data_IF_051270027524
#
_entry.id   IF_051270027524
#
_cell.length_a   1.000
_cell.length_b   1.000
_cell.length_c   1.000
_cell.angle_alpha   90.00
_cell.angle_beta   90.00
_cell.angle_gamma   90.00
#
_symmetry.space_group_name_H-M   'P 1'
#
loop_
_entity.id
_entity.type
_entity.pdbx_description
1 polymer ?
#
# COMPACT_ATOMS: atom_id res chain seq x y z
N UNK A 1 11.00 2.17 1.82
CA UNK A 1 10.27 2.29 2.71
C UNK A 1 8.48 3.02 2.15
N UNK A 2 7.75 2.42 2.32
CA UNK A 2 6.24 2.19 1.47
C UNK A 2 5.43 2.23 3.23
N UNK A 3 4.76 3.43 3.35
CA UNK A 3 3.87 3.51 4.52
C UNK A 3 2.16 3.97 3.99
N UNK A 4 1.21 3.67 3.94
CA UNK A 4 0.06 4.33 4.03
C UNK A 4 -0.91 4.63 4.90
N UNK A 5 -1.87 5.59 5.05
CA UNK A 5 -3.10 5.91 5.85
C UNK A 5 -3.93 5.19 4.44
N UNK A 6 -4.89 4.22 5.38
CA UNK A 6 -5.49 3.43 4.08
C UNK A 6 -7.17 3.66 4.88
N UNK A 7 -7.96 3.27 3.66
CA UNK A 7 -9.66 2.63 3.73
C UNK A 7 -9.68 1.39 3.30
N UNK A 8 -9.61 0.20 3.74
CA UNK A 8 -10.22 -0.97 3.24
C UNK A 8 -10.86 -1.77 3.52
N UNK A 9 -12.26 -2.21 2.34
CA UNK A 9 -13.25 -2.75 2.39
C UNK A 9 -13.20 -4.06 1.65
N UNK A 10 -13.03 -5.19 2.53
CA UNK A 10 -12.78 -6.62 2.09
C UNK A 10 -13.74 -7.30 2.67
N UNK A 11 -13.32 -8.75 3.05
CA UNK A 11 -13.92 -9.93 3.30
C UNK A 11 -12.79 -10.84 4.32
N UNK A 12 -13.17 -10.95 5.61
CA UNK A 12 -12.02 -11.69 6.00
C UNK A 12 -11.77 -13.01 5.88
N UNK A 13 -10.72 -13.55 5.47
CA UNK A 13 -10.77 -15.02 4.51
C UNK A 13 -9.96 -16.09 5.93
N UNK A 14 -9.21 -15.22 6.70
CA UNK A 14 -8.84 -15.91 7.83
C UNK A 14 -9.10 -15.18 8.93
N UNK A 15 -9.91 -15.87 9.92
CA UNK A 15 -10.18 -15.82 11.49
C UNK A 15 -9.45 -15.57 12.16
N UNK A 16 -9.82 -14.51 13.28
CA UNK A 16 -8.42 -13.92 14.12
C UNK A 16 -7.70 -15.05 15.31
N UNK A 17 -6.91 -14.76 15.51
CA UNK A 17 -6.31 -15.31 16.64
C UNK A 17 -6.05 -14.42 17.32
N UNK A 18 -5.81 -14.64 18.47
CA UNK A 18 -5.05 -13.84 19.16
C UNK A 18 -3.26 -14.29 19.43
N UNK A 19 -2.59 -12.73 19.35
CA UNK A 19 -1.18 -12.82 19.77
C UNK A 19 -1.00 -12.14 20.93
N UNK A 20 0.24 -12.20 21.37
CA UNK A 20 1.20 -11.58 22.37
C UNK A 20 2.20 -11.08 21.82
N UNK A 21 2.20 -9.86 22.17
CA UNK A 21 3.49 -8.99 21.87
C UNK A 21 5.12 -9.26 22.79
N UNK A 22 6.09 -8.99 22.74
CA UNK A 22 7.37 -9.23 24.01
C UNK A 22 7.05 -8.48 25.00
N UNK A 23 6.37 -7.43 25.00
CA UNK A 23 6.05 -6.98 25.99
C UNK A 23 4.86 -7.03 27.02
N UNK A 24 4.20 -8.37 26.58
CA UNK A 24 2.65 -9.01 26.73
C UNK A 24 1.71 -8.41 26.50
N UNK A 25 1.68 -7.02 25.77
CA UNK A 25 0.48 -6.78 25.22
C UNK A 25 -0.39 -8.14 24.30
N UNK A 26 -1.46 -8.00 24.49
CA UNK A 26 -2.70 -9.20 23.55
C UNK A 26 -3.16 -7.69 22.58
N UNK A 27 -3.02 -9.22 21.47
CA UNK A 27 -3.90 -8.23 20.01
C UNK A 27 -4.20 -9.39 19.06
N UNK A 28 -4.69 -9.14 18.34
CA UNK A 28 -5.88 -9.81 17.37
C UNK A 28 -5.34 -10.12 15.89
N UNK A 29 -4.77 -11.30 15.14
CA UNK A 29 -4.48 -11.00 13.50
C UNK A 29 -5.52 -12.02 12.66
N UNK A 30 -5.73 -11.24 11.89
CA UNK A 30 -6.42 -12.09 11.03
C UNK A 30 -6.13 -11.71 9.80
N UNK A 31 -7.16 -12.02 8.30
CA UNK A 31 -7.03 -12.49 7.32
C UNK A 31 -7.59 -11.50 6.57
N UNK A 32 -7.66 -10.43 6.02
CA UNK A 32 -8.71 -10.05 4.85
C UNK A 32 -8.41 -10.05 3.41
N UNK A 33 -9.03 -10.69 2.31
CA UNK A 33 -9.40 -10.53 1.28
C UNK A 33 -9.81 -9.20 0.52
N UNK A 34 -9.38 -8.94 -0.32
CA UNK A 34 -9.78 -7.56 -1.04
C UNK A 34 -9.67 -8.23 -2.80
N UNK A 35 -11.22 -8.48 -3.48
CA UNK A 35 -11.16 -8.56 -4.66
C UNK A 35 -10.87 -7.49 -5.69
N UNK A 36 -10.59 -7.16 -6.01
CA UNK A 36 -9.59 -6.17 -7.11
C UNK A 36 -10.65 -6.31 -8.40
N UNK A 37 -10.68 -5.49 -9.13
CA UNK A 37 -11.02 -5.43 -11.14
C UNK A 37 -10.11 -4.28 -11.69
N UNK A 38 -9.25 -4.80 -12.74
CA UNK A 38 -8.72 -3.41 -13.48
C UNK A 38 -9.73 -3.30 -14.17
N UNK A 39 -9.54 -2.07 -15.06
CA UNK A 39 -10.04 -1.34 -15.91
C UNK A 39 -10.08 -2.52 -17.50
N UNK A 40 -9.34 -3.64 -17.54
CA UNK A 40 -9.05 -4.23 -18.67
C UNK A 40 -9.82 -5.45 -18.19
N UNK A 41 -10.87 -5.28 -17.05
CA UNK A 41 -11.39 -6.96 -17.03
C UNK A 41 -10.97 -7.97 -16.23
N UNK A 42 -9.45 -7.74 -15.84
CA UNK A 42 -8.69 -8.84 -15.38
C UNK A 42 -9.10 -8.23 -13.26
N UNK A 43 -9.15 -9.77 -12.81
CA UNK A 43 -9.64 -9.97 -11.28
C UNK A 43 -7.77 -10.16 -11.16
N UNK A 44 -7.94 -9.48 -9.64
CA UNK A 44 -6.84 -9.98 -8.59
C UNK A 44 -6.99 -10.24 -6.99
N UNK A 45 -6.81 -10.70 -6.72
CA UNK A 45 -6.73 -10.80 -4.83
C UNK A 45 -6.18 -9.97 -4.12
N UNK A 46 -6.43 -9.40 -3.76
CA UNK A 46 -5.14 -8.82 -2.56
C UNK A 46 -4.98 -9.29 -1.01
N UNK A 47 -4.43 -9.85 -0.84
CA UNK A 47 -4.55 -10.50 0.29
C UNK A 47 -3.56 -9.18 1.86
N UNK A 48 -3.76 -9.43 2.68
CA UNK A 48 -3.82 -8.07 3.88
C UNK A 48 -3.64 -8.41 5.12
N UNK A 49 -2.76 -8.93 6.10
CA UNK A 49 -2.59 -9.22 7.17
C UNK A 49 -3.47 -8.26 8.26
N UNK A 50 -3.93 -8.14 8.97
CA UNK A 50 -4.36 -7.18 9.95
C UNK A 50 -4.35 -7.69 11.40
N UNK A 51 -3.82 -6.49 12.09
CA UNK A 51 -3.52 -6.70 13.76
C UNK A 51 -4.47 -5.70 13.95
N UNK A 52 -5.34 -5.79 14.79
CA UNK A 52 -6.25 -4.89 15.90
C UNK A 52 -5.70 -5.27 17.14
N UNK A 53 -6.38 -4.07 18.09
CA UNK A 53 -6.53 -4.34 19.12
C UNK A 53 -7.83 -5.20 19.65
N UNK A 54 -7.39 -6.11 20.53
CA UNK A 54 -8.14 -6.82 21.57
C UNK A 54 -7.66 -8.36 21.62
N UNK A 55 -8.59 -9.00 22.13
CA UNK A 55 -8.21 -10.43 23.24
C UNK A 55 -9.04 -11.22 22.89
N UNK A 56 -8.65 -12.30 23.40
CA UNK A 56 -9.92 -14.03 23.11
C UNK A 56 -11.61 -13.81 23.47
N UNK A 57 -11.82 -12.81 24.22
CA UNK A 57 -13.21 -12.48 24.59
C UNK A 57 -13.72 -11.97 22.78
N UNK A 58 -12.91 -11.20 22.39
CA UNK A 58 -13.62 -9.92 21.04
C UNK A 58 -13.20 -11.37 19.79
N UNK A 59 -12.65 -11.55 20.06
CA UNK A 59 -11.94 -12.71 18.54
C UNK A 59 -13.22 -13.46 17.70
N UNK A 60 -14.11 -14.01 18.45
CA UNK A 60 -15.55 -14.38 17.63
C UNK A 60 -16.00 -13.33 17.11
N UNK A 61 -16.28 -11.94 16.74
CA UNK A 61 -16.20 -11.30 15.88
C UNK A 61 -15.34 -11.09 14.69
N UNK A 62 -14.33 -11.47 14.33
CA UNK A 62 -14.09 -11.51 13.25
C UNK A 62 -13.57 -12.84 12.74
N UNK A 63 -14.49 -13.17 12.26
CA UNK A 63 -14.67 -14.49 12.01
C UNK A 63 -14.56 -15.02 10.21
N UNK A 64 -14.23 -16.20 9.63
CA UNK A 64 -14.23 -16.28 7.83
C UNK A 64 -15.54 -15.71 7.44
N UNK A 65 -15.47 -15.23 6.57
CA UNK A 65 -16.96 -14.56 5.56
C UNK A 65 -17.53 -13.11 5.78
N UNK A 66 -16.91 -12.54 6.87
CA UNK A 66 -17.27 -11.57 7.35
C UNK A 66 -16.82 -10.04 6.36
N UNK A 67 -17.69 -9.33 6.11
CA UNK A 67 -17.15 -7.95 5.28
C UNK A 67 -17.01 -7.16 6.72
N UNK A 68 -15.89 -6.59 6.18
CA UNK A 68 -15.22 -5.58 7.33
C UNK A 68 -14.84 -4.03 6.06
N UNK A 69 -15.08 -2.70 6.94
CA UNK A 69 -14.47 -1.68 6.46
C UNK A 69 -13.49 -1.58 7.70
N UNK A 70 -12.16 -1.10 7.26
CA UNK A 70 -11.17 -0.39 7.87
C UNK A 70 -10.07 0.46 7.80
N UNK A 71 -10.28 1.06 9.03
CA UNK A 71 -8.78 2.53 8.74
C UNK A 71 -7.98 2.09 9.80
N UNK A 72 -6.77 2.35 8.84
CA UNK A 72 -5.45 2.23 9.47
C UNK A 72 -3.90 2.63 8.93
N UNK A 73 -3.25 2.08 9.56
CA UNK A 73 -1.63 2.39 8.79
C UNK A 73 -1.34 1.00 8.00
N UNK A 74 -1.01 1.03 6.69
CA UNK A 74 -0.56 0.09 6.13
C UNK A 74 1.25 0.23 5.76
N UNK A 75 1.39 -1.19 5.88
CA UNK A 75 2.79 -1.22 5.58
C UNK A 75 3.13 -2.51 4.61
N UNK A 76 3.73 -1.79 3.39
CA UNK A 76 4.00 -2.59 2.72
C UNK A 76 5.33 -2.90 2.57
N UNK A 77 5.59 -4.29 2.15
CA UNK A 77 7.41 -5.00 2.11
C UNK A 77 7.50 -6.29 1.72
N UNK A 78 8.63 -5.91 0.59
CA UNK A 78 8.91 -7.12 -0.89
C UNK A 78 9.88 -7.87 0.18
N UNK A 79 9.24 -9.18 -0.14
CA UNK A 79 9.85 -10.46 -0.32
C UNK A 79 10.18 -11.24 -1.11
N UNK A 80 10.64 -12.64 -1.13
CA UNK A 80 10.95 -13.31 -2.16
C UNK A 80 9.58 -14.18 -2.79
N UNK A 81 8.59 -14.08 -1.87
CA UNK A 81 6.89 -14.66 -2.70
C UNK A 81 6.25 -12.89 -3.05
N UNK A 82 6.84 -11.74 -3.48
CA UNK A 82 6.09 -10.88 -3.41
C UNK A 82 5.87 -9.62 -2.61
N UNK A 83 5.34 -8.77 -2.79
CA UNK A 83 4.78 -7.90 -1.52
C UNK A 83 3.68 -8.10 -0.57
N UNK A 84 4.26 -7.98 0.85
CA UNK A 84 3.02 -8.04 2.07
C UNK A 84 2.65 -6.79 1.84
N UNK A 85 1.57 -7.09 2.81
CA UNK A 85 0.75 -5.90 3.37
C UNK A 85 0.06 -6.21 4.64
N UNK A 86 0.61 -5.30 5.29
CA UNK A 86 0.31 -5.61 7.03
C UNK A 86 -0.30 -4.43 7.49
N UNK A 87 -1.28 -4.43 7.67
CA UNK A 87 -2.59 -3.03 8.15
C UNK A 87 -2.59 -3.45 9.80
N UNK A 88 -1.80 -2.26 10.20
CA UNK A 88 -2.05 -2.48 11.82
C UNK A 88 -3.93 -1.15 11.78
N UNK A 89 -4.96 -1.53 12.13
CA UNK A 89 -6.38 -1.34 12.45
C UNK A 89 -6.41 -0.22 13.47
N UNK A 90 -7.11 0.70 13.30
CA UNK A 90 -7.54 1.96 14.11
C UNK A 90 -8.53 1.93 14.27
N UNK A 91 -9.54 1.61 13.10
CA UNK A 91 -11.06 1.50 13.52
C UNK A 91 -11.24 0.29 12.57
N UNK A 92 -12.61 -0.63 13.00
CA UNK A 92 -12.92 -1.90 12.26
C UNK A 92 -14.33 -1.35 12.02
N UNK A 93 -14.77 -1.30 11.61
CA UNK A 93 -16.75 -1.87 11.08
C UNK A 93 -17.06 -2.86 10.69
N UNK A 94 -17.94 -3.63 10.82
CA UNK A 94 -18.68 -4.64 10.32
C UNK A 94 -19.67 -3.91 9.23
N UNK A 95 -19.42 -4.25 7.87
CA UNK A 95 -20.22 -3.77 6.69
C UNK A 95 -21.24 -4.70 6.15
N UNK A 96 -22.06 -4.68 5.42
CA UNK A 96 -22.94 -5.67 4.32
C UNK A 96 -22.03 -5.86 2.99
N UNK A 97 -22.40 -6.76 2.69
CA UNK A 97 -21.73 -7.75 1.48
C UNK A 97 -21.98 -6.85 0.20
N UNK A 98 -22.84 -5.91 0.72
CA UNK A 98 -23.37 -5.09 -0.73
C UNK A 98 -22.46 -3.87 -1.06
N UNK A 99 -21.38 -3.92 -0.55
CA UNK A 99 -20.68 -2.64 -0.54
C UNK A 99 -19.20 -2.88 -1.44
N UNK A 100 -19.02 -2.18 -2.52
CA UNK A 100 -17.66 -2.00 -3.28
C UNK A 100 -16.07 -2.35 -2.57
N UNK A 101 -15.64 -3.91 -2.90
CA UNK A 101 -14.55 -3.86 -1.92
C UNK A 101 -13.33 -2.72 -2.84
N UNK A 102 -12.28 -2.56 -2.27
CA UNK A 102 -11.58 -1.17 -2.41
C UNK A 102 -10.24 -1.10 -1.21
N UNK A 103 -9.32 -0.80 -1.64
CA UNK A 103 -8.28 -0.28 -0.99
C UNK A 103 -7.72 1.69 -1.75
N UNK A 104 -7.89 2.45 -0.94
CA UNK A 104 -7.08 3.60 -0.96
C UNK A 104 -6.95 4.50 -0.02
N UNK A 105 -5.83 5.62 0.14
CA UNK A 105 -5.75 6.27 1.21
C UNK A 105 -4.55 7.02 0.61
N UNK A 106 -3.43 7.59 1.55
CA UNK A 106 -2.69 8.23 1.27
C UNK A 106 -0.99 7.70 1.44
N UNK A 107 -0.18 7.91 0.81
CA UNK A 107 0.87 6.83 0.63
C UNK A 107 2.24 8.20 1.19
N UNK A 108 3.11 7.45 1.97
CA UNK A 108 4.15 8.13 2.18
C UNK A 108 5.30 7.22 1.49
N UNK A 109 6.20 7.42 0.77
CA UNK A 109 6.97 6.37 -0.29
C UNK A 109 8.58 7.17 0.01
N UNK A 110 9.52 6.39 0.42
CA UNK A 110 11.41 6.42 0.53
C UNK A 110 11.19 5.45 -0.22
N UNK A 111 12.35 5.86 -1.52
CA UNK A 111 12.86 4.80 -2.35
C UNK A 111 14.17 5.97 -3.54
N UNK A 112 14.01 4.83 -4.31
CA UNK A 112 14.81 5.76 -5.53
C UNK A 112 14.06 5.40 -7.05
N UNK A 113 14.50 6.37 -7.59
CA UNK A 113 13.27 6.76 -9.05
C UNK A 113 14.03 5.74 -10.12
N UNK A 114 13.53 5.06 -10.24
CA UNK A 114 14.20 4.16 -11.56
C UNK A 114 14.51 4.52 -13.03
N UNK A 115 12.58 4.50 -13.48
CA UNK A 115 13.09 4.80 -14.95
C UNK A 115 13.46 7.01 -15.11
N UNK A 116 13.63 7.18 -16.36
CA UNK A 116 13.39 8.13 -17.07
C UNK A 116 12.02 9.09 -16.78
N UNK A 117 12.09 9.95 -16.22
CA UNK A 117 10.77 10.65 -16.08
C UNK A 117 10.33 11.60 -17.12
N UNK A 118 8.73 10.33 -17.67
CA UNK A 118 8.29 11.39 -19.01
C UNK A 118 7.09 11.96 -18.69
N UNK A 119 7.37 12.96 -19.56
CA UNK A 119 6.13 13.75 -19.70
C UNK A 119 5.18 13.62 -20.67
N UNK A 120 3.45 13.94 -20.13
CA UNK A 120 2.90 13.59 -21.35
C UNK A 120 1.72 14.46 -21.34
N UNK A 121 1.12 15.13 -22.10
CA UNK A 121 0.22 16.43 -22.74
C UNK A 121 -1.01 15.78 -21.81
N UNK A 122 -2.06 16.60 -20.93
CA UNK A 122 -3.14 16.19 -20.57
C UNK A 122 -4.06 17.02 -21.41
N UNK A 123 -5.39 16.47 -21.18
CA UNK A 123 -6.21 16.56 -21.96
C UNK A 123 -6.69 18.19 -21.65
N UNK A 124 -6.48 18.83 -20.51
CA UNK A 124 -6.83 20.38 -20.81
C UNK A 124 -5.19 21.09 -20.82
N UNK A 125 -4.75 20.80 -21.56
CA UNK A 125 -3.30 21.08 -22.08
C UNK A 125 -2.59 21.40 -20.98
N UNK A 126 -2.70 21.14 -20.00
CA UNK A 126 -1.51 20.92 -18.86
C UNK A 126 -0.66 19.69 -18.85
N UNK A 127 0.65 19.88 -18.90
CA UNK A 127 1.37 18.62 -18.99
C UNK A 127 1.86 17.93 -17.59
N UNK A 128 1.53 16.52 -17.04
CA UNK A 128 2.30 16.01 -16.20
C UNK A 128 3.31 14.96 -16.34
N UNK A 129 3.21 14.72 -15.20
CA UNK A 129 4.63 13.41 -15.31
C UNK A 129 4.42 12.32 -14.44
N UNK A 130 4.85 11.10 -15.40
CA UNK A 130 5.16 9.50 -14.97
C UNK A 130 6.30 9.32 -14.58
N UNK A 131 6.66 8.69 -13.61
CA UNK A 131 7.65 8.01 -13.18
C UNK A 131 7.07 6.60 -12.17
N UNK A 132 8.45 5.65 -12.00
CA UNK A 132 8.87 4.68 -11.57
C UNK A 132 9.93 5.07 -10.47
N UNK A 133 9.41 4.26 -9.28
CA UNK A 133 10.57 3.95 -7.99
C UNK A 133 10.22 2.61 -7.13
N UNK A 134 11.56 2.42 -6.65
CA UNK A 134 11.10 1.55 -5.72
C UNK A 134 11.88 1.55 -4.35
N UNK A 135 10.97 1.11 -3.23
CA UNK A 135 11.96 0.92 -2.12
C UNK A 135 12.18 -0.48 -2.34
N UNK A 136 13.38 -0.32 -1.39
CA UNK A 136 14.39 -1.86 -0.96
C UNK A 136 13.99 -2.10 0.78
N UNK A 137 13.77 -3.21 1.15
CA UNK A 137 13.10 -4.11 2.18
C UNK A 137 15.05 -5.14 2.00
N UNK A 138 15.34 -5.82 3.30
CA UNK A 138 16.17 -6.56 3.78
C UNK A 138 16.01 -7.40 4.18
N UNK A 139 15.97 -8.77 3.91
CA UNK A 139 15.78 -9.92 5.03
C UNK A 139 16.78 -10.98 4.65
N UNK A 140 17.89 -11.12 6.00
CA UNK A 140 19.06 -11.64 5.87
C UNK A 140 19.82 -11.15 4.84
N UNK A 141 20.23 -11.73 4.06
CA UNK A 141 21.30 -11.56 2.86
C UNK A 141 21.02 -10.84 1.30
N UNK A 142 19.61 -10.85 1.33
CA UNK A 142 18.62 -11.29 0.22
C UNK A 142 18.17 -9.64 0.38
N UNK A 143 17.72 -9.00 -1.16
CA UNK A 143 17.52 -7.65 -0.94
C UNK A 143 16.23 -7.76 -2.33
N UNK A 144 15.21 -6.68 -1.43
CA UNK A 144 13.60 -7.04 -2.41
C UNK A 144 13.38 -6.10 -2.99
N UNK A 145 12.21 -6.10 -3.61
CA UNK A 145 12.08 -4.64 -4.02
C UNK A 145 10.37 -4.49 -3.92
N UNK A 146 9.65 -3.54 -3.68
CA UNK A 146 8.41 -3.12 -3.91
C UNK A 146 7.99 -1.70 -5.00
N UNK A 147 7.47 -2.09 -6.00
CA UNK A 147 7.76 -1.28 -7.21
C UNK A 147 6.17 -0.05 -7.13
N UNK A 148 6.52 0.95 -7.05
CA UNK A 148 5.31 2.13 -7.32
C UNK A 148 5.42 2.84 -8.47
N UNK A 149 4.39 3.19 -9.33
CA UNK A 149 3.97 3.85 -10.26
C UNK A 149 3.56 5.55 -9.36
N UNK A 150 4.08 6.22 -10.23
CA UNK A 150 3.93 7.16 -9.56
C UNK A 150 3.20 8.28 -10.84
N UNK A 151 2.61 9.48 -10.55
CA UNK A 151 1.63 10.61 -11.52
C UNK A 151 2.02 11.71 -10.70
N UNK A 152 2.88 12.80 -11.68
CA UNK A 152 2.83 13.85 -11.06
C UNK A 152 1.92 14.86 -11.80
N UNK A 153 0.79 15.50 -10.63
CA UNK A 153 -0.08 16.17 -11.72
C UNK A 153 0.71 17.72 -12.68
N UNK A 154 1.57 17.61 -11.92
CA UNK A 154 2.81 19.23 -12.43
C UNK A 154 4.10 18.32 -12.90
N UNK A 155 4.67 19.69 -14.18
CA UNK A 155 6.03 19.16 -14.28
C UNK A 155 6.71 19.40 -12.81
N UNK A 156 7.81 18.98 -12.17
CA UNK A 156 9.01 19.21 -11.51
C UNK A 156 10.05 19.12 -12.11
N UNK A 157 10.57 20.37 -12.13
CA UNK A 157 11.65 20.84 -12.91
C UNK A 157 13.10 20.92 -11.88
N UNK A 158 13.23 19.90 -10.96
CA UNK A 158 14.75 20.27 -10.07
C UNK A 158 15.30 19.69 -10.19
N UNK A 159 17.05 19.69 -10.16
CA UNK A 159 18.08 18.70 -9.81
C UNK A 159 18.23 17.51 -9.26
N UNK A 160 17.38 17.48 -7.89
CA UNK A 160 17.20 16.40 -6.95
C UNK A 160 16.02 15.26 -7.41
N UNK A 161 15.41 15.47 -8.40
CA UNK A 161 14.05 14.94 -9.05
C UNK A 161 14.90 14.40 -10.63
N UNK A 162 14.55 13.01 -10.67
CA UNK A 162 15.39 12.34 -11.95
C UNK A 162 15.80 10.26 -11.66
N UNK A 163 15.96 10.49 -12.75
CA UNK A 163 16.64 8.71 -12.89
C UNK A 163 17.88 8.39 -11.91
N UNK A 164 18.13 7.58 -11.11
CA UNK A 164 18.45 7.14 -10.08
C UNK A 164 18.73 8.27 -8.49
N UNK A 165 18.02 9.03 -8.10
CA UNK A 165 17.36 10.21 -7.43
C UNK A 165 17.05 9.43 -6.33
N UNK A 166 17.30 9.84 -4.85
CA UNK A 166 16.98 9.20 -3.81
C UNK A 166 15.63 10.13 -3.16
N UNK A 167 14.32 9.72 -3.43
CA UNK A 167 13.23 10.68 -3.05
C UNK A 167 12.13 10.43 -2.00
N UNK A 168 11.99 11.19 -1.10
CA UNK A 168 10.25 11.12 -0.30
C UNK A 168 9.38 11.86 -1.38
N UNK A 169 8.52 10.41 -1.09
CA UNK A 169 6.86 11.30 -2.20
C UNK A 169 5.77 11.11 -1.04
N UNK A 170 5.13 11.92 -1.11
CA UNK A 170 4.08 11.87 -0.45
C UNK A 170 2.70 12.35 -1.63
N UNK A 171 1.94 11.02 -1.68
CA UNK A 171 0.52 11.77 -2.53
C UNK A 171 -0.95 10.68 -2.55
N UNK A 172 -1.65 10.51 -3.33
CA UNK A 172 -3.10 9.85 -3.23
C UNK A 172 -2.52 8.43 -3.47
N UNK A 173 -2.98 7.05 -2.58
CA UNK A 173 -2.57 5.79 -2.96
C UNK A 173 -3.66 5.41 -3.77
N UNK A 174 -3.45 4.63 -4.84
CA UNK A 174 -4.29 3.42 -5.36
C UNK A 174 -3.56 2.08 -5.44
N UNK A 175 -4.55 1.32 -5.83
CA UNK A 175 -3.80 0.04 -6.16
C UNK A 175 -4.72 -0.24 -7.57
N UNK A 176 -3.95 -0.46 -8.37
CA UNK A 176 -4.44 -1.29 -10.42
C UNK A 176 -4.28 -2.13 -10.47
N UNK A 177 -5.12 -2.86 -11.27
CA UNK A 177 -4.82 -4.20 -11.51
C UNK A 177 -4.88 -4.04 -13.27
N UNK A 178 -3.57 -4.60 -13.62
CA UNK A 178 -3.36 -4.44 -14.77
C UNK A 178 -3.02 -5.84 -15.38
N UNK A 179 -3.88 -6.96 -16.55
CA UNK A 179 -2.89 -7.66 -16.57
C UNK A 179 -3.04 -9.60 -15.40
N UNK A 180 -3.95 -9.14 -14.29
CA UNK A 180 -3.99 -9.90 -13.24
C UNK A 180 -2.88 -9.61 -11.82
N UNK A 181 -2.22 -8.45 -12.03
CA UNK A 181 -1.07 -8.09 -11.48
C UNK A 181 -1.06 -6.73 -10.84
N UNK A 182 -1.16 -6.79 -9.56
CA UNK A 182 -0.96 -5.66 -8.37
C UNK A 182 -0.20 -4.79 -8.73
N UNK A 183 -0.54 -3.51 -8.82
CA UNK A 183 0.13 -2.53 -8.97
C UNK A 183 0.15 -1.52 -8.28
N UNK A 184 1.02 -1.06 -7.58
CA UNK A 184 0.91 0.52 -6.27
C UNK A 184 0.99 1.39 -7.07
N UNK A 185 0.16 2.59 -7.37
CA UNK A 185 0.11 4.00 -7.77
C UNK A 185 0.07 4.54 -6.85
N UNK A 186 0.81 5.80 -7.13
CA UNK A 186 0.85 7.03 -6.13
C UNK A 186 0.81 8.57 -7.15
N UNK A 187 -0.71 9.10 -7.01
CA UNK A 187 -1.03 10.29 -6.98
C UNK A 187 0.25 11.24 -6.52
N UNK A 188 0.84 12.22 -6.65
CA UNK A 188 2.16 13.17 -6.06
C UNK A 188 1.20 14.14 -5.64
N UNK A 189 1.33 14.37 -4.42
CA UNK A 189 1.01 15.95 -3.88
C UNK A 189 2.37 16.47 -3.78
N UNK A 190 3.48 15.92 -3.31
CA UNK A 190 4.61 16.66 -2.73
C UNK A 190 5.82 15.50 -3.00
N UNK A 191 7.11 15.81 -3.79
CA UNK A 191 8.45 15.03 -4.24
C UNK A 191 9.49 16.14 -3.29
N UNK A 192 10.41 15.46 -2.69
CA UNK A 192 11.16 15.73 -2.25
C UNK A 192 12.54 15.01 -2.42
N UNK A 193 13.94 15.84 -1.74
CA UNK A 193 15.21 14.52 -2.12
C UNK A 193 15.36 13.93 -0.33
N UNK A 194 15.11 12.61 -0.99
CA UNK A 194 15.34 12.01 0.21
C UNK A 194 17.36 11.50 1.05
N UNK A 195 17.50 12.67 1.36
CA UNK A 195 18.80 12.32 2.26
C UNK A 195 19.38 11.25 3.18
N UNK A 196 19.97 10.12 2.47
CA UNK A 196 20.25 8.75 3.32
C UNK A 196 21.06 9.59 4.60
N UNK A 197 20.98 8.64 5.61
CA UNK A 197 21.48 8.86 6.77
C UNK A 197 23.21 8.85 6.52
N UNK A 198 23.84 9.33 7.06
CA UNK A 198 25.02 9.81 6.34
C UNK A 198 25.38 8.33 7.79
N UNK A 199 26.29 7.28 7.58
CA UNK A 199 26.76 5.98 7.94
C UNK A 199 28.00 6.31 9.19
#
# INVERSE_FOLDING_TARGET
MIKCNVTVCGIINYSAVEKESKDGHKFLTFGVLVPLEGKDGTGAELQIHVSAEGDGGTKSQYSTGRHVLINGNLMVRASERGNYYNLRAENIEFCKSTENYRISGSMDFKGKIHDDVKEHPGKSGKTFQTFSGFSSDKDGDNVYFSWVRFLSPTVIDDECFGKGKYVEVSGDFTINIFKGNINLECRTNDIKEWKLPVK
#
